data_IF_889455501162
#
_entry.id   IF_889455501162
#
_cell.length_a   1.000
_cell.length_b   1.000
_cell.length_c   1.000
_cell.angle_alpha   90.00
_cell.angle_beta   90.00
_cell.angle_gamma   90.00
#
_symmetry.space_group_name_H-M   'P 1'
#
loop_
_entity.id
_entity.type
_entity.pdbx_description
1 polymer ?
#
# COMPACT_ATOMS: atom_id res chain seq x y z
N UNK A 1 15.42 18.89 49.69
CA UNK A 1 15.82 18.63 47.78
C UNK A 1 14.98 17.36 47.84
N UNK A 2 13.70 17.40 46.89
CA UNK A 2 13.80 16.58 45.61
C UNK A 2 14.17 15.33 45.20
N UNK A 3 13.09 14.53 45.26
CA UNK A 3 12.34 14.68 43.56
C UNK A 3 10.90 13.66 43.90
N UNK A 4 9.99 14.34 43.43
CA UNK A 4 8.87 14.11 42.74
C UNK A 4 9.37 13.27 41.13
N UNK A 5 9.11 11.49 41.96
CA UNK A 5 8.93 10.53 40.58
C UNK A 5 7.57 11.11 39.91
N UNK A 6 7.44 11.85 39.15
CA UNK A 6 6.54 11.81 38.31
C UNK A 6 6.26 10.41 37.19
N UNK A 7 5.25 9.70 37.59
CA UNK A 7 4.85 8.99 36.84
C UNK A 7 3.97 9.45 35.80
N UNK A 8 5.21 9.87 34.69
CA UNK A 8 4.41 10.03 33.47
C UNK A 8 3.90 8.92 32.39
N UNK A 9 2.62 9.24 32.77
CA UNK A 9 1.91 8.24 31.87
C UNK A 9 2.60 8.17 30.59
N UNK A 10 2.28 6.49 30.01
CA UNK A 10 2.96 6.37 28.96
C UNK A 10 1.86 6.69 27.91
N UNK A 11 1.97 7.75 27.55
CA UNK A 11 1.39 8.32 26.03
C UNK A 11 1.49 7.37 24.80
N UNK A 12 0.40 6.60 24.85
CA UNK A 12 0.43 5.49 23.99
C UNK A 12 0.90 6.31 22.44
N UNK A 13 1.52 6.56 21.93
CA UNK A 13 1.76 6.77 20.40
C UNK A 13 1.10 6.28 19.60
N UNK A 14 0.45 6.60 19.16
CA UNK A 14 -1.05 6.13 18.12
C UNK A 14 0.34 6.48 16.87
N UNK A 15 0.49 5.24 16.90
CA UNK A 15 2.29 5.01 15.96
C UNK A 15 1.65 5.07 14.34
N UNK A 16 0.95 5.98 13.27
CA UNK A 16 0.88 6.33 12.10
C UNK A 16 1.91 5.20 11.22
N UNK A 17 1.00 4.33 10.30
CA UNK A 17 2.19 3.39 9.64
C UNK A 17 2.66 4.13 8.76
N UNK A 18 4.25 3.87 8.58
CA UNK A 18 4.50 4.99 7.80
C UNK A 18 4.91 4.71 6.07
N UNK A 19 4.36 5.47 5.56
CA UNK A 19 4.21 5.62 3.85
C UNK A 19 5.64 5.35 3.13
N UNK A 20 7.26 5.14 3.71
CA UNK A 20 8.27 5.12 3.55
C UNK A 20 9.32 4.57 4.42
N UNK A 21 10.20 3.43 3.57
CA UNK A 21 11.21 3.01 4.65
C UNK A 21 12.11 4.04 4.99
N UNK A 22 12.59 3.89 5.99
CA UNK A 22 13.48 5.34 7.04
C UNK A 22 14.87 4.94 6.63
N UNK A 23 15.19 4.21 5.86
CA UNK A 23 16.85 3.88 5.40
C UNK A 23 16.68 3.97 3.67
N UNK A 24 15.90 3.89 3.41
CA UNK A 24 15.50 3.76 1.28
C UNK A 24 15.24 4.83 0.84
N UNK A 25 14.00 5.68 1.84
CA UNK A 25 12.82 6.00 1.71
C UNK A 25 12.13 5.62 0.14
N UNK A 26 12.09 4.26 0.35
CA UNK A 26 11.42 3.60 -1.09
C UNK A 26 9.82 3.51 -0.29
N UNK A 27 9.06 3.10 -1.10
CA UNK A 27 7.60 3.44 -1.09
C UNK A 27 7.14 1.96 0.14
N UNK A 28 6.50 2.24 1.47
CA UNK A 28 6.16 0.82 1.60
C UNK A 28 4.59 0.23 1.31
N UNK A 29 3.99 1.36 1.15
CA UNK A 29 2.62 0.99 0.76
C UNK A 29 2.29 -0.48 -0.01
N UNK A 30 2.93 -0.43 -0.83
CA UNK A 30 3.11 -1.74 -1.94
C UNK A 30 3.17 -3.40 -0.95
N UNK A 31 4.32 -3.06 0.13
CA UNK A 31 4.71 -4.23 0.83
C UNK A 31 3.47 -4.63 1.80
N UNK A 32 2.58 -3.27 2.79
CA UNK A 32 1.51 -3.76 2.92
C UNK A 32 0.55 -4.72 2.45
N UNK A 33 0.18 -4.17 1.16
CA UNK A 33 -0.68 -4.78 0.35
C UNK A 33 -0.81 -5.89 0.59
N UNK A 34 0.74 -6.62 0.26
CA UNK A 34 1.30 -8.00 0.22
C UNK A 34 0.74 -8.56 1.72
N UNK A 35 0.14 -7.77 3.07
CA UNK A 35 0.26 -8.33 3.95
C UNK A 35 -1.72 -8.11 3.86
N UNK A 36 -2.11 -8.26 3.55
CA UNK A 36 -3.88 -7.87 3.25
C UNK A 36 -4.32 -9.22 2.96
N UNK A 37 -4.72 -10.15 4.11
CA UNK A 37 -5.41 -11.11 3.97
C UNK A 37 -5.97 -11.08 2.40
N UNK A 38 -6.95 -10.34 2.08
CA UNK A 38 -7.66 -10.81 1.03
C UNK A 38 -6.65 -10.84 -0.05
N UNK A 39 -5.56 -10.11 -0.33
CA UNK A 39 -4.81 -9.63 -1.38
C UNK A 39 -4.00 -11.57 -1.30
N UNK A 40 -3.75 -11.73 -0.63
CA UNK A 40 -3.19 -13.30 0.04
C UNK A 40 -3.97 -14.45 -0.32
N UNK A 41 -4.88 -14.52 0.03
CA UNK A 41 -5.83 -15.37 -0.42
C UNK A 41 -6.31 -15.67 -1.74
N UNK A 42 -6.85 -14.04 -2.26
CA UNK A 42 -7.18 -13.82 -4.03
C UNK A 42 -5.92 -14.67 -4.83
N UNK A 43 -4.61 -14.45 -3.90
CA UNK A 43 -3.36 -15.10 -4.83
C UNK A 43 -2.55 -16.15 -4.32
N UNK A 44 -3.60 -17.31 -3.53
CA UNK A 44 -3.02 -18.09 -2.82
C UNK A 44 -3.01 -19.53 -4.06
N UNK A 45 -3.84 -19.53 -5.13
CA UNK A 45 -3.90 -20.14 -6.37
C UNK A 45 -3.29 -19.96 -7.23
N UNK A 46 -2.89 -18.73 -7.26
CA UNK A 46 -2.32 -18.48 -8.96
C UNK A 46 -2.88 -17.54 -10.26
N UNK A 47 -4.34 -17.38 -9.36
CA UNK A 47 -5.49 -17.17 -9.98
C UNK A 47 -6.13 -15.61 -9.61
N UNK A 48 -5.97 -14.49 -9.91
CA UNK A 48 -7.59 -13.82 -9.61
C UNK A 48 -8.38 -13.73 -10.93
N UNK A 49 -9.52 -14.14 -10.15
CA UNK A 49 -10.88 -14.27 -10.54
C UNK A 49 -11.82 -13.08 -10.97
N UNK A 50 -12.91 -12.98 -11.41
CA UNK A 50 -13.68 -11.85 -11.59
C UNK A 50 -14.63 -11.99 -10.23
N UNK A 51 -14.52 -12.32 -9.27
CA UNK A 51 -15.27 -11.74 -8.13
C UNK A 51 -14.23 -11.61 -7.33
N UNK A 52 -13.43 -12.17 -6.70
CA UNK A 52 -12.08 -11.65 -6.43
C UNK A 52 -11.77 -10.19 -6.43
N UNK A 53 -11.76 -9.46 -8.10
CA UNK A 53 -10.89 -8.23 -8.71
C UNK A 53 -12.53 -7.29 -7.60
N UNK A 54 -13.97 -7.85 -8.33
CA UNK A 54 -15.01 -7.18 -7.96
C UNK A 54 -15.10 -6.65 -6.46
N UNK A 55 -14.71 -7.97 -5.62
CA UNK A 55 -14.26 -7.51 -3.93
C UNK A 55 -13.27 -6.29 -4.00
N UNK A 56 -12.33 -6.33 -4.22
CA UNK A 56 -11.28 -5.48 -4.23
C UNK A 56 -11.72 -4.13 -4.55
N UNK A 57 -12.44 -3.76 -5.88
CA UNK A 57 -13.16 -3.29 -6.22
C UNK A 57 -13.60 -2.27 -5.12
N UNK A 58 -14.59 -2.90 -4.66
CA UNK A 58 -15.64 -2.60 -3.57
C UNK A 58 -15.01 -2.28 -2.43
N UNK A 59 -14.02 -2.49 -2.00
CA UNK A 59 -13.21 -2.31 -0.87
C UNK A 59 -12.38 -0.41 -1.37
N UNK A 60 -12.04 -0.59 -2.44
CA UNK A 60 -11.13 1.01 -2.85
C UNK A 60 -12.15 1.93 -3.01
N UNK A 61 -13.21 1.38 -3.55
CA UNK A 61 -14.42 2.33 -3.40
C UNK A 61 -15.05 2.81 -2.23
N UNK A 62 -15.57 2.18 -1.71
CA UNK A 62 -15.80 2.26 -0.28
C UNK A 62 -15.09 2.99 0.71
N UNK A 63 -13.72 2.90 0.70
CA UNK A 63 -12.45 3.84 1.04
C UNK A 63 -12.54 5.16 0.63
N UNK A 64 -12.56 4.97 -0.77
CA UNK A 64 -12.35 6.57 -1.34
C UNK A 64 -13.36 7.16 -1.08
N UNK A 65 -14.37 6.66 -1.32
CA UNK A 65 -16.07 7.64 -0.99
C UNK A 65 -16.16 8.09 0.89
N UNK A 66 -15.26 7.19 2.07
CA UNK A 66 -15.09 7.62 3.03
C UNK A 66 -14.78 8.98 3.31
N UNK A 67 -12.86 8.47 2.42
CA UNK A 67 -11.76 9.66 3.02
C UNK A 67 -12.06 10.99 1.89
N UNK A 68 -12.42 10.80 0.98
CA UNK A 68 -12.47 11.82 0.32
C UNK A 68 -12.79 13.36 1.08
N UNK A 69 -14.43 13.27 1.39
CA UNK A 69 -15.26 14.10 1.55
C UNK A 69 -14.62 14.88 3.35
N UNK A 70 -13.20 14.06 3.43
CA UNK A 70 -12.51 14.26 4.60
C UNK A 70 -11.56 15.62 4.66
N UNK A 71 -10.99 15.55 3.40
CA UNK A 71 -10.01 16.36 2.82
C UNK A 71 -10.32 18.04 2.32
N UNK A 72 -9.92 18.60 2.33
CA UNK A 72 -9.94 19.97 2.14
C UNK A 72 -9.39 20.08 0.69
N UNK A 73 -9.78 20.78 0.04
CA UNK A 73 -9.55 20.79 -1.48
C UNK A 73 -8.09 20.63 -2.25
N UNK A 74 -7.31 21.29 -1.61
CA UNK A 74 -5.77 21.36 -1.57
C UNK A 74 -4.98 20.17 -1.21
N UNK A 75 -5.54 19.53 -0.02
CA UNK A 75 -4.87 18.05 0.18
C UNK A 75 -5.64 17.40 -0.59
N UNK A 76 -7.02 17.36 -0.95
CA UNK A 76 -7.61 16.54 -1.89
C UNK A 76 -6.70 16.41 -3.59
N UNK A 77 -6.55 17.78 -3.84
CA UNK A 77 -5.54 17.28 -5.31
C UNK A 77 -4.09 16.53 -4.66
N UNK A 78 -3.52 17.09 -3.79
CA UNK A 78 -2.42 16.47 -3.79
C UNK A 78 -2.44 14.74 -3.16
N UNK A 79 -3.56 14.70 -2.54
CA UNK A 79 -3.49 13.13 -2.56
C UNK A 79 -3.93 12.65 -3.42
N UNK A 80 -4.94 12.85 -4.54
CA UNK A 80 -5.15 12.23 -5.94
C UNK A 80 -4.00 12.31 -6.58
N UNK A 81 -2.40 12.95 -6.89
CA UNK A 81 -1.71 12.74 -7.24
C UNK A 81 -0.64 12.03 -6.95
N UNK A 82 -0.95 12.27 -5.62
CA UNK A 82 0.09 10.68 -4.34
C UNK A 82 -0.77 9.27 -5.19
N UNK A 83 -1.94 9.16 -5.06
CA UNK A 83 -2.96 7.85 -5.73
C UNK A 83 -2.77 7.72 -7.12
N UNK A 84 -2.62 8.54 -7.90
CA UNK A 84 -1.97 8.22 -9.26
C UNK A 84 -0.65 7.78 -9.86
N UNK A 85 0.30 8.24 -8.87
CA UNK A 85 1.50 8.12 -8.82
C UNK A 85 2.00 6.68 -8.34
N UNK A 86 1.39 6.58 -7.40
CA UNK A 86 1.32 5.28 -6.34
C UNK A 86 0.58 3.72 -7.69
N UNK A 87 -0.52 3.88 -8.08
CA UNK A 87 -1.25 3.13 -8.91
C UNK A 87 -0.19 3.08 -9.94
N UNK A 88 0.25 4.26 -10.79
CA UNK A 88 1.37 3.85 -11.82
C UNK A 88 2.86 2.99 -11.67
N UNK A 89 3.04 3.55 -10.21
CA UNK A 89 4.41 2.89 -9.58
C UNK A 89 4.12 1.16 -9.35
N UNK A 90 2.75 0.74 -9.26
CA UNK A 90 2.48 -0.50 -8.55
C UNK A 90 2.76 -1.14 -9.57
N UNK A 91 2.07 -0.81 -10.92
CA UNK A 91 1.66 -1.40 -12.28
C UNK A 91 3.29 -1.63 -13.10
N UNK A 92 3.86 -0.94 -12.78
CA UNK A 92 5.38 -0.94 -13.50
C UNK A 92 6.14 -1.93 -12.61
N UNK A 93 5.87 -1.69 -11.30
CA UNK A 93 6.90 -2.76 -10.32
C UNK A 93 6.51 -3.94 -10.53
N UNK A 94 5.40 -4.15 -10.83
CA UNK A 94 5.26 -5.95 -10.92
C UNK A 94 4.85 -6.12 -12.40
N UNK A 95 5.01 -5.37 -13.60
CA UNK A 95 5.49 -5.47 -15.37
C UNK A 95 6.80 -5.83 -15.13
N UNK A 96 7.72 -5.27 -14.44
CA UNK A 96 9.12 -5.22 -14.53
C UNK A 96 9.63 -6.30 -13.92
N UNK A 97 8.80 -6.99 -12.68
CA UNK A 97 9.21 -7.96 -11.83
C UNK A 97 8.95 -9.29 -12.95
N UNK A 98 7.36 -9.49 -13.53
CA UNK A 98 7.28 -10.17 -14.50
C UNK A 98 7.96 -10.65 -15.55
N UNK A 99 8.63 -9.50 -16.36
CA UNK A 99 9.33 -9.80 -17.10
C UNK A 99 10.51 -9.78 -16.96
N UNK A 100 11.03 -9.50 -15.63
CA UNK A 100 12.17 -9.89 -15.36
C UNK A 100 12.88 -11.43 -14.89
N UNK A 101 11.14 -12.28 -14.38
CA UNK A 101 11.22 -13.40 -14.36
C UNK A 101 11.22 -14.38 -15.10
N UNK A 102 10.97 -13.58 -16.51
CA UNK A 102 10.65 -14.64 -17.70
C UNK A 102 11.69 -14.85 -18.43
N UNK A 103 11.69 -16.44 -18.37
CA UNK A 103 13.59 -16.95 -19.54
C UNK A 103 13.81 -16.34 -20.59
N UNK A 104 14.73 -15.64 -20.42
CA UNK A 104 15.32 -15.15 -21.97
C UNK A 104 15.05 -16.73 -23.24
N UNK A 105 14.59 -17.49 -23.17
CA UNK A 105 14.99 -18.25 -24.02
C UNK A 105 15.41 -18.15 -25.42
N UNK A 106 16.84 -18.34 -25.20
CA UNK A 106 17.79 -18.33 -26.76
C UNK A 106 17.46 -19.20 -27.36
N UNK A 107 16.38 -19.48 -28.42
CA UNK A 107 16.34 -20.44 -29.15
C UNK A 107 17.97 -21.19 -29.90
N UNK A 108 18.10 -21.76 -29.96
CA UNK A 108 19.55 -22.45 -30.33
C UNK A 108 18.55 -23.92 -31.26
N UNK A 109 18.44 -22.97 -32.56
CA UNK A 109 18.41 -23.95 -33.55
C UNK A 109 19.69 -24.64 -34.12
#
# INVERSE_FOLDING_TARGET
MSKHHDHKGEEKSRFRTPWLDDSSEAPLVHQYAEKLTTFMDAMADGKIDKHELRDQEARVVALMKKIEPQLDPDLHEEVTHLLCELTAYNVMHTIHGILDATPKTKFRG
#
